data_IF_938910073655
#
_entry.id   IF_938910073655
#
_cell.length_a   1.000
_cell.length_b   1.000
_cell.length_c   1.000
_cell.angle_alpha   90.00
_cell.angle_beta   90.00
_cell.angle_gamma   90.00
#
_symmetry.space_group_name_H-M   'P 1'
#
loop_
_entity.id
_entity.type
_entity.pdbx_description
1 polymer ?
#
# COMPACT_ATOMS: atom_id res chain seq x y z
N UNK A 1 6.61 9.26 -9.77
CA UNK A 1 5.81 9.41 -10.65
C UNK A 1 4.82 8.80 -9.79
N UNK A 2 3.30 9.58 -10.05
CA UNK A 2 1.87 8.84 -9.58
C UNK A 2 1.47 8.06 -10.36
N UNK A 3 1.46 6.75 -9.08
CA UNK A 3 0.02 5.59 -9.92
C UNK A 3 -1.37 5.96 -9.61
N UNK A 4 -1.59 6.60 -8.84
CA UNK A 4 -2.90 6.61 -8.73
C UNK A 4 -3.34 8.08 -8.48
N UNK A 5 -2.98 8.87 -9.88
CA UNK A 5 -3.15 10.36 -10.19
C UNK A 5 -4.99 10.49 -9.89
N UNK A 6 -5.97 9.92 -10.38
CA UNK A 6 -7.21 9.65 -10.26
C UNK A 6 -7.54 9.44 -9.40
N UNK A 7 -6.81 9.27 -8.10
CA UNK A 7 -7.87 9.08 -6.97
C UNK A 7 -7.03 10.22 -5.67
N UNK A 8 -8.26 10.79 -4.96
CA UNK A 8 -7.76 12.07 -4.52
C UNK A 8 -7.72 11.29 -2.73
N UNK A 9 -7.63 12.28 -2.18
CA UNK A 9 -7.28 11.59 -0.39
C UNK A 9 -8.51 11.13 -0.10
N UNK A 10 -8.59 9.83 0.62
CA UNK A 10 -9.47 9.20 0.90
C UNK A 10 -9.89 9.59 2.46
N UNK A 11 -11.50 9.99 2.66
CA UNK A 11 -11.83 10.45 3.80
C UNK A 11 -12.84 9.87 4.10
N UNK A 12 -13.04 10.31 5.43
CA UNK A 12 -14.43 9.85 5.97
C UNK A 12 -15.53 11.29 5.69
N UNK A 13 -16.51 10.53 4.99
CA UNK A 13 -17.99 11.16 4.60
C UNK A 13 -19.14 10.47 4.83
N UNK A 14 -19.23 9.66 6.08
CA UNK A 14 -20.52 8.97 6.41
C UNK A 14 -21.40 7.99 5.52
N UNK A 15 -22.09 7.50 6.54
CA UNK A 15 -23.12 6.02 6.02
C UNK A 15 -23.71 6.51 4.58
N UNK A 16 -23.90 7.38 4.24
CA UNK A 16 -25.04 8.43 3.47
C UNK A 16 -23.98 8.93 1.80
N UNK A 17 -23.15 8.46 2.16
CA UNK A 17 -21.69 9.10 0.75
C UNK A 17 -22.45 8.01 0.21
N UNK A 18 -21.96 8.58 -1.35
CA UNK A 18 -22.00 8.15 -2.57
C UNK A 18 -21.10 7.67 -3.14
N UNK A 19 -20.06 8.29 -2.72
CA UNK A 19 -18.66 7.83 -3.29
C UNK A 19 -17.98 6.61 -2.43
N UNK A 20 -18.07 5.71 -3.86
CA UNK A 20 -16.93 4.21 -3.72
C UNK A 20 -15.94 4.36 -2.66
N UNK A 21 -14.58 5.62 -2.95
CA UNK A 21 -13.27 5.77 -2.32
C UNK A 21 -13.42 6.42 -1.17
N UNK A 22 -14.41 6.32 -0.10
CA UNK A 22 -14.58 7.31 1.52
C UNK A 22 -15.04 5.94 2.25
N UNK A 23 -14.31 6.50 3.18
CA UNK A 23 -14.96 5.65 4.65
C UNK A 23 -16.22 6.19 4.99
N UNK A 24 -17.47 5.09 5.32
CA UNK A 24 -18.46 5.25 5.52
C UNK A 24 -18.61 5.29 7.07
N UNK A 25 -17.71 4.48 7.73
CA UNK A 25 -18.22 3.75 9.29
C UNK A 25 -17.03 4.70 10.15
N UNK A 26 -15.61 4.35 9.16
CA UNK A 26 -14.89 4.95 9.89
C UNK A 26 -14.01 6.31 9.92
N UNK A 27 -14.44 6.64 11.38
CA UNK A 27 -13.77 8.28 11.30
C UNK A 27 -12.57 8.37 12.09
N UNK A 28 -11.58 8.57 11.23
CA UNK A 28 -10.39 9.20 11.73
C UNK A 28 -10.12 9.90 13.50
N UNK A 29 -11.11 11.14 13.21
CA UNK A 29 -10.97 12.30 14.34
C UNK A 29 -12.22 11.52 15.42
N UNK A 30 -13.32 10.59 15.35
CA UNK A 30 -14.01 10.30 15.95
C UNK A 30 -13.25 10.20 17.65
N UNK A 31 -13.36 10.75 18.94
CA UNK A 31 -12.94 10.54 19.80
C UNK A 31 -13.80 9.36 20.27
N UNK A 32 -12.84 8.61 21.38
CA UNK A 32 -13.57 7.77 22.27
C UNK A 32 -12.59 7.18 23.35
N UNK A 33 -13.38 7.70 24.35
CA UNK A 33 -12.80 7.72 25.48
C UNK A 33 -11.65 8.69 26.03
N UNK A 34 -11.69 10.03 24.77
CA UNK A 34 -10.52 10.74 24.90
C UNK A 34 -9.47 10.75 23.93
N UNK A 35 -9.30 9.88 23.59
CA UNK A 35 -8.44 9.43 22.01
C UNK A 35 -9.17 9.21 20.84
N UNK A 36 -7.96 9.72 19.77
CA UNK A 36 -8.88 9.51 18.25
C UNK A 36 -9.15 8.41 17.80
N UNK A 37 -9.82 7.49 17.43
CA UNK A 37 -9.90 6.73 16.51
C UNK A 37 -8.82 6.29 15.70
N UNK A 38 -8.10 7.20 15.24
CA UNK A 38 -6.86 6.69 14.31
C UNK A 38 -5.92 6.22 15.36
N UNK A 39 -5.85 6.79 16.66
CA UNK A 39 -4.58 6.26 17.60
C UNK A 39 -4.80 4.94 18.35
N UNK A 40 -6.32 4.67 18.65
CA UNK A 40 -6.82 3.19 19.30
C UNK A 40 -6.67 2.22 17.55
N UNK A 41 -7.36 2.66 16.73
CA UNK A 41 -7.35 1.79 15.53
C UNK A 41 -5.84 1.96 14.73
N UNK A 42 -5.00 1.45 14.63
CA UNK A 42 -3.53 1.21 13.82
C UNK A 42 -3.52 0.46 13.05
N UNK A 43 -3.99 1.16 11.67
CA UNK A 43 -3.71 -0.01 10.64
C UNK A 43 -2.36 0.01 10.24
N UNK A 44 -1.71 -0.76 9.46
CA UNK A 44 -1.22 -1.08 8.57
C UNK A 44 -1.04 -1.63 7.18
N UNK A 45 -0.35 -1.43 5.91
CA UNK A 45 -0.89 -2.18 5.35
C UNK A 45 0.61 -3.20 4.88
N UNK A 46 0.37 -4.14 4.44
CA UNK A 46 1.27 -5.20 4.28
C UNK A 46 2.09 -5.69 3.12
N UNK A 47 2.58 -5.23 2.68
CA UNK A 47 3.32 -5.41 1.45
C UNK A 47 2.91 -6.21 0.47
N UNK A 48 3.69 -7.58 0.94
CA UNK A 48 3.29 -8.19 0.30
C UNK A 48 2.16 -9.35 -0.10
N UNK A 49 0.75 -8.71 0.61
CA UNK A 49 -0.56 -8.53 0.14
C UNK A 49 -1.57 -7.65 -1.02
N UNK A 50 -0.36 -6.58 -1.12
CA UNK A 50 -0.65 -5.47 -2.14
C UNK A 50 0.80 -5.13 -2.83
N UNK A 51 1.60 -4.75 -2.68
CA UNK A 51 2.05 -4.11 -3.89
C UNK A 51 3.47 -5.02 -4.36
N UNK A 52 4.19 -6.64 -3.61
CA UNK A 52 4.48 -7.53 -4.10
C UNK A 52 4.08 -8.36 -4.61
N UNK A 53 2.65 -8.44 -4.51
CA UNK A 53 1.42 -9.49 -5.05
C UNK A 53 1.01 -9.79 -5.97
N UNK A 54 1.45 -10.78 -6.82
CA UNK A 54 1.41 -11.16 -8.11
C UNK A 54 0.22 -12.17 -8.82
N UNK A 55 -0.66 -12.58 -7.64
CA UNK A 55 -1.46 -13.42 -7.71
C UNK A 55 -1.37 -14.54 -8.28
N UNK A 56 -0.10 -15.17 -7.67
CA UNK A 56 0.16 -16.76 -7.77
C UNK A 56 -0.35 -17.62 -7.05
N UNK A 57 -0.45 -18.92 -7.40
CA UNK A 57 -1.47 -19.75 -6.64
C UNK A 57 -0.84 -21.08 -7.31
N UNK A 58 -1.43 -22.35 -6.45
CA UNK A 58 -0.78 -23.78 -6.56
C UNK A 58 -1.18 -24.12 -8.16
N UNK A 59 -1.83 -23.40 -8.95
CA UNK A 59 -2.33 -23.24 -10.36
C UNK A 59 -1.25 -23.02 -11.36
N UNK A 60 -0.55 -21.94 -10.91
CA UNK A 60 0.57 -21.35 -11.72
C UNK A 60 0.77 -20.16 -11.53
N UNK A 61 1.54 -19.72 -11.60
CA UNK A 61 2.52 -18.17 -11.73
C UNK A 61 1.86 -16.90 -11.73
N UNK A 62 1.73 -15.84 -11.22
CA UNK A 62 1.21 -14.91 -11.20
C UNK A 62 0.96 -14.01 -12.07
N UNK A 63 -0.24 -13.91 -12.68
CA UNK A 63 -0.21 -12.89 -14.04
C UNK A 63 -0.78 -11.47 -13.19
N UNK A 64 -0.75 -10.82 -12.33
CA UNK A 64 -1.14 -9.68 -11.85
C UNK A 64 -0.01 -8.00 -12.21
N UNK A 65 0.30 -8.14 -13.69
CA UNK A 65 0.66 -7.11 -13.45
C UNK A 65 0.61 -5.90 -13.14
N UNK A 66 1.19 -4.92 -11.93
CA UNK A 66 1.04 -3.75 -11.40
C UNK A 66 2.03 -2.69 -12.42
N UNK A 67 1.05 -1.57 -12.33
CA UNK A 67 1.88 -0.29 -12.69
C UNK A 67 3.29 -0.27 -12.67
N UNK A 68 3.65 -0.29 -11.51
CA UNK A 68 5.31 0.03 -10.92
C UNK A 68 5.79 -1.67 -11.25
N UNK A 69 5.95 -2.34 -11.97
CA UNK A 69 6.48 -3.52 -11.87
C UNK A 69 7.17 -3.56 -13.17
N UNK A 70 7.46 -2.10 -13.68
CA UNK A 70 7.91 -1.59 -15.00
C UNK A 70 9.19 -1.19 -14.68
N UNK A 71 10.36 -1.27 -15.43
CA UNK A 71 11.75 -1.07 -15.25
C UNK A 71 12.99 -1.92 -15.98
N UNK A 72 13.97 -1.55 -16.40
CA UNK A 72 15.38 -2.22 -16.72
C UNK A 72 15.47 -3.29 -15.64
N UNK A 73 15.82 -2.62 -14.27
CA UNK A 73 16.52 -3.75 -13.45
C UNK A 73 15.22 -4.13 -12.33
N UNK A 74 16.12 -4.99 -11.29
CA UNK A 74 15.19 -5.21 -10.08
C UNK A 74 15.24 -4.05 -9.62
N UNK A 75 16.26 -3.26 -9.00
CA UNK A 75 16.03 -2.44 -8.47
C UNK A 75 15.15 -1.14 -8.85
N UNK A 76 15.42 -0.50 -10.01
CA UNK A 76 14.15 0.32 -10.76
C UNK A 76 12.67 0.05 -10.16
N UNK A 77 12.46 -1.11 -10.39
CA UNK A 77 11.01 -2.61 -9.86
C UNK A 77 10.80 -1.61 -8.63
N UNK A 78 12.05 -2.38 -7.38
CA UNK A 78 12.13 -1.88 -6.43
C UNK A 78 11.46 -0.41 -6.00
N UNK A 79 12.57 0.56 -6.43
CA UNK A 79 12.08 2.16 -6.23
C UNK A 79 10.92 2.39 -6.26
N UNK A 80 10.00 1.57 -7.99
CA UNK A 80 9.15 2.17 -8.45
C UNK A 80 7.74 1.64 -7.30
N UNK A 81 8.31 0.41 -7.07
CA UNK A 81 7.18 -0.04 -5.57
C UNK A 81 7.01 0.79 -3.99
N UNK A 82 8.04 1.20 -4.17
CA UNK A 82 8.17 1.94 -2.49
C UNK A 82 7.57 3.51 -3.11
N UNK A 83 7.66 3.83 -4.13
CA UNK A 83 6.95 5.38 -4.79
C UNK A 83 5.73 4.92 -4.68
N UNK A 84 5.05 3.72 -5.40
CA UNK A 84 3.56 3.31 -5.31
C UNK A 84 2.91 2.96 -4.08
N UNK A 85 3.83 2.83 -2.96
CA UNK A 85 3.82 2.43 -1.78
C UNK A 85 3.21 3.46 -0.88
N UNK A 86 4.13 4.62 -1.15
CA UNK A 86 3.89 5.79 0.02
C UNK A 86 2.76 6.15 -0.83
N UNK A 87 2.94 6.58 -1.93
CA UNK A 87 1.28 7.69 -2.42
C UNK A 87 0.32 6.67 -2.37
N UNK A 88 0.20 5.22 -1.69
CA UNK A 88 -1.63 4.73 -1.75
C UNK A 88 -1.33 4.83 -0.27
N UNK A 89 -0.38 4.89 0.70
CA UNK A 89 -1.10 4.96 1.84
C UNK A 89 -0.59 6.39 2.84
N UNK A 90 -0.70 7.42 1.69
CA UNK A 90 -1.10 8.48 1.36
C UNK A 90 -2.06 9.06 1.70
N UNK A 91 -2.56 8.75 0.54
CA UNK A 91 -3.99 8.72 -0.15
C UNK A 91 -4.95 8.26 0.73
N UNK A 92 -4.82 7.01 1.73
CA UNK A 92 -5.53 6.18 2.20
C UNK A 92 -5.25 6.46 3.56
N UNK A 93 -4.47 7.70 4.12
CA UNK A 93 -4.29 7.85 5.73
C UNK A 93 -4.12 7.06 6.76
N UNK A 94 -3.37 5.59 5.94
CA UNK A 94 -2.51 4.60 6.81
C UNK A 94 -0.94 5.33 7.28
N UNK A 95 -0.86 5.06 8.26
CA UNK A 95 0.27 5.74 8.64
C UNK A 95 1.56 4.31 8.95
N UNK A 96 1.49 3.02 9.32
CA UNK A 96 2.23 1.81 9.28
C UNK A 96 2.19 1.23 8.30
N UNK A 97 3.51 0.52 8.04
CA UNK A 97 3.56 -0.59 7.11
C UNK A 97 4.64 -1.85 7.54
N UNK A 98 4.20 -3.00 6.80
CA UNK A 98 5.11 -4.12 7.39
C UNK A 98 5.37 -4.85 5.84
N UNK A 99 7.11 -4.91 6.13
CA UNK A 99 7.35 -5.94 4.29
C UNK A 99 8.15 -7.01 5.18
N UNK A 100 8.53 -7.68 4.50
CA UNK A 100 10.16 -9.17 4.26
C UNK A 100 10.72 -7.90 3.41
N UNK A 101 12.53 -7.97 3.84
CA UNK A 101 13.43 -7.66 2.89
C UNK A 101 13.37 -8.15 1.52
N UNK A 102 12.77 -8.94 0.99
CA UNK A 102 12.62 -8.86 -0.09
C UNK A 102 11.23 -8.42 -1.26
N UNK A 103 10.95 -7.51 -0.28
CA UNK A 103 9.47 -6.50 -0.71
C UNK A 103 10.06 -5.41 -1.28
N UNK A 104 10.95 -4.27 0.17
CA UNK A 104 11.83 -3.28 -0.12
C UNK A 104 12.54 -3.65 -1.43
N UNK A 105 13.51 -4.41 -1.25
CA UNK A 105 14.99 -4.58 -2.33
C UNK A 105 14.84 -6.26 -2.54
N UNK A 106 15.53 -5.77 -4.26
CA UNK A 106 15.83 -7.61 -4.57
C UNK A 106 17.05 -8.01 -3.82
N UNK A 107 17.55 -9.46 -3.82
CA UNK A 107 18.25 -9.98 -3.18
C UNK A 107 19.67 -9.16 -4.08
N UNK A 108 20.91 -9.50 -3.46
CA UNK A 108 21.91 -9.63 -5.17
C UNK A 108 22.25 -10.50 -5.15
N UNK A 109 23.37 -10.61 -6.35
CA UNK A 109 23.78 -12.17 -6.38
C UNK A 109 24.67 -12.39 -5.73
N UNK A 110 25.65 -11.75 -4.60
CA UNK A 110 26.10 -12.62 -4.25
C UNK A 110 25.43 -11.85 -2.28
N UNK A 111 26.23 -12.73 -0.98
CA UNK A 111 25.57 -12.27 -0.07
C UNK A 111 26.53 -10.47 0.18
N UNK A 112 27.29 -10.39 -0.30
CA UNK A 112 27.85 -8.98 -0.14
C UNK A 112 26.95 -7.64 -0.89
N UNK A 113 26.46 -7.99 -1.54
CA UNK A 113 25.64 -6.89 -2.37
C UNK A 113 24.18 -7.02 -2.38
N UNK A 114 23.73 -8.30 -1.15
CA UNK A 114 22.03 -8.03 -0.38
C UNK A 114 22.31 -7.50 0.96
#
# INVERSE_FOLDING_TARGET
MSYFKDVTAIKFEGKNSKNPLAFKYYNPDELVGGQRMEDILRFSVAYWHTFSAEGGDMFGSGTWLKPWEVGSTPMEKAKNRVEAAFEFMQKLGVKYFCFHDVDIAPEGETLKET
#
